data_IF_804024885892
#
_entry.id   IF_804024885892
#
_cell.length_a   1.000
_cell.length_b   1.000
_cell.length_c   1.000
_cell.angle_alpha   90.00
_cell.angle_beta   90.00
_cell.angle_gamma   90.00
#
_symmetry.space_group_name_H-M   'P 1'
#
loop_
_entity.id
_entity.type
_entity.pdbx_description
1 polymer ?
#
# COMPACT_ATOMS: atom_id res chain seq x y z
N UNK A 1 -15.49 -6.63 19.08
CA UNK A 1 -16.31 -6.99 17.87
C UNK A 1 -16.41 -8.79 18.32
N UNK A 2 -17.70 -9.37 18.48
CA UNK A 2 -17.76 -10.85 18.28
C UNK A 2 -16.58 -11.16 17.22
N UNK A 3 -16.26 -12.78 17.88
CA UNK A 3 -15.35 -13.30 16.93
C UNK A 3 -16.27 -14.01 15.28
N UNK A 4 -17.15 -13.78 14.96
CA UNK A 4 -18.23 -14.21 13.95
C UNK A 4 -18.37 -13.52 13.12
N UNK A 5 -18.53 -12.32 14.06
CA UNK A 5 -19.07 -11.03 13.11
C UNK A 5 -17.75 -10.67 12.40
N UNK A 6 -16.80 -10.90 13.11
CA UNK A 6 -15.17 -10.30 12.16
C UNK A 6 -14.90 -11.50 11.34
N UNK A 7 -15.19 -12.69 11.85
CA UNK A 7 -14.78 -13.88 10.66
C UNK A 7 -15.68 -13.50 9.24
N UNK A 8 -17.05 -12.82 9.70
CA UNK A 8 -18.20 -12.59 8.47
C UNK A 8 -17.44 -11.36 7.44
N UNK A 9 -17.05 -10.30 8.35
CA UNK A 9 -16.32 -8.81 7.59
C UNK A 9 -14.93 -9.46 6.64
N UNK A 10 -14.48 -9.99 7.40
CA UNK A 10 -13.21 -10.75 6.41
C UNK A 10 -13.50 -11.81 5.36
N UNK A 11 -14.91 -12.80 5.38
CA UNK A 11 -15.09 -12.85 4.48
C UNK A 11 -15.90 -12.45 3.47
N UNK A 12 -16.39 -11.46 4.03
CA UNK A 12 -17.09 -10.52 2.62
C UNK A 12 -16.48 -9.87 2.14
N UNK A 13 -15.02 -9.33 2.68
CA UNK A 13 -13.84 -8.85 2.06
C UNK A 13 -13.48 -9.25 1.18
N UNK A 14 -13.05 -11.16 1.50
CA UNK A 14 -12.70 -12.08 0.82
C UNK A 14 -13.20 -12.47 -0.16
N UNK A 15 -14.69 -12.00 -0.57
CA UNK A 15 -15.43 -12.31 -1.59
C UNK A 15 -15.61 -11.36 -2.79
N UNK A 16 -15.60 -10.04 -2.19
CA UNK A 16 -15.51 -8.76 -2.32
C UNK A 16 -14.42 -8.47 -3.73
N UNK A 17 -13.18 -8.60 -2.89
CA UNK A 17 -11.47 -8.42 -3.44
C UNK A 17 -11.42 -9.89 -4.36
N UNK A 18 -12.04 -11.04 -4.50
CA UNK A 18 -11.38 -11.99 -5.67
C UNK A 18 -11.14 -11.85 -6.70
N UNK A 19 -12.56 -11.19 -6.87
CA UNK A 19 -13.32 -10.69 -8.11
C UNK A 19 -12.52 -9.94 -8.66
N UNK A 20 -12.01 -8.88 -7.76
CA UNK A 20 -11.64 -7.34 -8.34
C UNK A 20 -10.16 -7.68 -8.20
N UNK A 21 -9.41 -8.13 -7.70
CA UNK A 21 -8.04 -8.93 -7.75
C UNK A 21 -7.67 -9.29 -9.31
N UNK A 22 -8.30 -9.86 -10.00
CA UNK A 22 -8.18 -10.50 -11.20
C UNK A 22 -8.40 -9.72 -11.98
N UNK A 23 -9.09 -8.42 -12.13
CA UNK A 23 -9.69 -7.77 -13.14
C UNK A 23 -8.58 -6.47 -12.79
N UNK A 24 -8.41 -5.86 -11.57
CA UNK A 24 -7.53 -4.70 -11.65
C UNK A 24 -5.76 -5.31 -11.83
N UNK A 25 -5.46 -6.53 -11.79
CA UNK A 25 -3.57 -7.11 -11.39
C UNK A 25 -3.39 -7.94 -12.36
N UNK A 26 -4.49 -8.87 -13.25
CA UNK A 26 -3.74 -9.80 -14.13
C UNK A 26 -3.05 -9.96 -14.69
N UNK A 27 -2.38 -7.74 -15.61
CA UNK A 27 -1.53 -7.90 -16.68
C UNK A 27 -0.86 -6.66 -16.10
N UNK A 28 -1.75 -5.89 -15.54
CA UNK A 28 -1.12 -4.55 -15.10
C UNK A 28 0.11 -4.42 -14.35
N UNK A 29 -0.58 -4.68 -12.98
CA UNK A 29 0.61 -4.85 -11.66
C UNK A 29 2.11 -5.76 -12.00
N UNK A 30 1.75 -6.98 -12.86
CA UNK A 30 3.36 -7.71 -13.26
C UNK A 30 4.25 -7.08 -14.48
N UNK A 31 3.08 -6.16 -15.15
CA UNK A 31 3.86 -5.26 -16.20
C UNK A 31 4.48 -4.32 -15.36
N UNK A 32 4.01 -3.48 -14.35
CA UNK A 32 4.55 -1.96 -13.55
C UNK A 32 5.65 -2.29 -12.48
N UNK A 33 5.43 -3.73 -12.02
CA UNK A 33 6.71 -3.81 -11.28
C UNK A 33 7.95 -4.78 -11.73
N UNK A 34 8.11 -4.84 -12.82
CA UNK A 34 9.30 -5.90 -13.53
C UNK A 34 10.37 -5.59 -13.14
N UNK A 35 10.65 -6.57 -11.74
CA UNK A 35 12.11 -6.36 -11.63
C UNK A 35 13.19 -7.38 -12.19
N UNK A 36 14.40 -7.33 -12.17
CA UNK A 36 15.82 -7.90 -12.46
C UNK A 36 16.15 -9.25 -11.93
N UNK A 37 15.46 -10.41 -11.96
CA UNK A 37 15.77 -11.09 -10.96
C UNK A 37 15.82 -12.20 -12.11
N UNK A 38 17.02 -13.28 -12.54
CA UNK A 38 17.08 -14.49 -13.44
C UNK A 38 17.22 -15.18 -12.47
N UNK A 39 16.48 -16.50 -12.45
CA UNK A 39 16.14 -17.53 -11.56
C UNK A 39 16.46 -18.80 -12.75
N UNK A 40 17.68 -19.38 -12.25
CA UNK A 40 18.02 -20.78 -13.05
C UNK A 40 16.94 -21.39 -13.51
N UNK A 41 16.58 -22.24 -14.77
CA UNK A 41 15.67 -22.74 -14.96
C UNK A 41 16.07 -24.13 -15.18
N UNK A 42 17.05 -24.52 -16.05
CA UNK A 42 17.48 -25.60 -16.81
C UNK A 42 18.98 -25.21 -17.61
N UNK A 43 19.57 -26.29 -17.58
CA UNK A 43 20.84 -26.55 -18.46
C UNK A 43 19.95 -27.59 -19.95
N UNK A 44 20.46 -26.66 -20.84
CA UNK A 44 20.34 -27.22 -22.50
C UNK A 44 21.65 -27.54 -23.43
N UNK A 45 21.00 -27.94 -24.13
CA UNK A 45 22.68 -28.24 -25.64
C UNK A 45 22.93 -26.57 -25.69
N UNK A 46 24.00 -26.15 -26.37
CA UNK A 46 24.32 -24.94 -26.79
C UNK A 46 23.56 -24.64 -28.53
N UNK A 47 22.87 -23.80 -28.88
CA UNK A 47 22.52 -23.61 -29.98
C UNK A 47 23.21 -22.56 -30.90
N UNK A 48 23.66 -22.15 -31.97
CA UNK A 48 24.10 -20.93 -32.57
C UNK A 48 23.54 -20.00 -32.27
N UNK A 49 23.89 -19.16 -31.60
CA UNK A 49 23.23 -17.66 -31.39
C UNK A 49 23.11 -17.95 -30.00
N UNK A 50 23.41 -18.72 -28.45
CA UNK A 50 23.48 -18.36 -27.68
C UNK A 50 24.54 -17.85 -26.82
N UNK A 51 24.14 -16.70 -26.11
CA UNK A 51 25.72 -16.22 -25.03
C UNK A 51 26.79 -16.88 -24.58
N UNK A 52 27.81 -16.99 -24.99
CA UNK A 52 28.66 -17.61 -24.38
C UNK A 52 29.25 -17.59 -23.03
N UNK A 53 28.47 -16.75 -21.92
CA UNK A 53 28.59 -16.15 -21.16
C UNK A 53 27.57 -17.29 -20.21
N UNK A 54 27.01 -17.60 -21.07
CA UNK A 54 25.87 -18.43 -20.15
C UNK A 54 26.14 -19.99 -19.90
N UNK A 55 27.31 -20.33 -20.48
CA UNK A 55 27.63 -21.58 -20.87
C UNK A 55 28.04 -22.31 -19.12
N UNK A 56 27.30 -23.39 -19.33
CA UNK A 56 27.95 -23.88 -18.14
C UNK A 56 29.16 -25.43 -18.22
N UNK A 57 30.25 -24.64 -17.59
CA UNK A 57 31.98 -25.09 -17.99
C UNK A 57 31.61 -26.77 -17.39
N UNK A 58 30.91 -26.79 -15.97
CA UNK A 58 30.86 -27.84 -15.27
C UNK A 58 30.02 -29.44 -16.01
N UNK A 59 28.85 -28.61 -16.69
CA UNK A 59 27.98 -29.53 -17.29
C UNK A 59 28.69 -30.09 -18.69
N UNK A 60 29.20 -28.90 -19.25
CA UNK A 60 29.83 -28.86 -20.28
C UNK A 60 31.13 -30.37 -20.33
N UNK A 61 32.11 -30.15 -19.62
CA UNK A 61 32.81 -31.06 -19.17
C UNK A 61 32.60 -32.77 -18.68
N UNK A 62 31.32 -32.82 -18.64
CA UNK A 62 30.99 -34.33 -18.16
C UNK A 62 30.18 -34.47 -20.02
N UNK A 63 29.44 -34.12 -20.39
CA UNK A 63 28.64 -34.21 -21.27
C UNK A 63 29.87 -34.26 -23.15
N UNK A 64 30.80 -33.56 -22.56
CA UNK A 64 31.43 -33.63 -24.17
C UNK A 64 30.94 -32.54 -25.39
N UNK A 65 29.99 -31.87 -24.84
CA UNK A 65 29.12 -30.78 -25.53
C UNK A 65 28.90 -29.59 -24.38
N UNK A 66 28.86 -28.37 -25.46
CA UNK A 66 28.45 -27.32 -24.94
C UNK A 66 27.45 -26.93 -24.44
N UNK A 67 27.02 -26.82 -23.32
CA UNK A 67 25.60 -26.79 -22.55
C UNK A 67 25.50 -25.30 -22.08
N UNK A 68 24.19 -24.57 -22.05
CA UNK A 68 23.70 -23.51 -21.37
C UNK A 68 23.19 -23.35 -20.51
N UNK A 69 23.19 -22.43 -19.77
CA UNK A 69 22.31 -22.40 -18.11
C UNK A 69 21.01 -21.36 -19.17
N UNK A 70 19.75 -21.87 -18.95
CA UNK A 70 18.82 -21.48 -19.01
C UNK A 70 17.64 -20.65 -17.80
N UNK A 71 18.15 -19.02 -18.41
CA UNK A 71 17.22 -18.55 -17.13
C UNK A 71 15.92 -18.19 -17.64
N UNK A 72 15.27 -18.88 -16.46
CA UNK A 72 13.48 -18.26 -16.71
C UNK A 72 14.00 -17.19 -15.55
N UNK A 73 12.77 -15.89 -15.58
CA UNK A 73 12.55 -14.96 -15.05
C UNK A 73 11.56 -15.22 -13.97
N UNK A 74 11.94 -15.93 -13.34
CA UNK A 74 11.04 -16.26 -12.27
C UNK A 74 11.12 -15.37 -10.87
N UNK A 75 10.21 -14.18 -11.01
CA UNK A 75 10.57 -13.15 -10.08
C UNK A 75 9.90 -13.12 -8.72
N UNK A 76 10.18 -13.69 -7.81
CA UNK A 76 9.50 -13.97 -6.39
C UNK A 76 9.59 -12.61 -5.68
N UNK A 77 8.23 -11.29 -5.86
CA UNK A 77 8.54 -9.92 -5.48
C UNK A 77 8.26 -10.06 -3.78
N UNK A 78 8.50 -9.01 -3.07
CA UNK A 78 8.07 -8.80 -1.82
C UNK A 78 6.93 -7.42 -1.98
N UNK A 79 5.89 -7.98 -1.56
CA UNK A 79 5.22 -6.66 -1.19
C UNK A 79 5.00 -6.02 0.23
N UNK A 80 5.12 -5.00 0.62
CA UNK A 80 5.07 -4.47 1.61
C UNK A 80 3.82 -3.62 1.94
N UNK A 81 2.85 -3.97 2.94
CA UNK A 81 1.99 -2.72 2.91
C UNK A 81 2.20 -2.13 4.52
N UNK A 82 2.10 -1.01 4.24
CA UNK A 82 2.75 0.17 5.82
C UNK A 82 1.64 1.17 5.74
N UNK A 83 1.18 0.95 6.67
CA UNK A 83 -0.59 1.40 6.86
C UNK A 83 -0.75 1.67 7.91
N UNK A 84 -1.21 3.26 7.89
CA UNK A 84 -1.61 4.10 8.78
C UNK A 84 -2.90 3.87 9.95
N UNK A 85 -2.54 3.35 11.07
CA UNK A 85 -3.95 3.10 11.92
C UNK A 85 -4.27 3.69 12.65
N UNK A 86 -3.41 5.14 12.52
CA UNK A 86 -3.53 6.51 13.83
C UNK A 86 -5.47 6.50 14.39
N UNK A 87 -5.70 8.05 14.63
CA UNK A 87 -7.46 8.30 14.54
C UNK A 87 -7.75 8.56 13.70
N UNK A 88 -6.90 9.32 12.74
CA UNK A 88 -7.72 9.46 11.75
C UNK A 88 -8.69 8.84 10.98
N UNK A 89 -7.67 7.17 10.75
CA UNK A 89 -8.24 6.23 10.45
C UNK A 89 -9.59 5.67 10.77
N UNK A 90 -9.82 6.04 11.61
CA UNK A 90 -11.28 5.91 12.50
C UNK A 90 -12.69 6.57 11.82
N UNK A 91 -12.23 7.85 10.95
CA UNK A 91 -12.64 8.89 10.52
C UNK A 91 -13.66 7.97 9.36
N UNK A 92 -14.99 8.49 8.99
CA UNK A 92 -15.67 8.28 7.89
C UNK A 92 -17.48 8.53 8.04
N UNK A 93 -17.26 9.17 6.83
CA UNK A 93 -19.14 10.43 6.91
C UNK A 93 -20.17 9.80 6.43
N UNK A 94 -19.80 8.54 5.36
CA UNK A 94 -21.04 7.94 4.47
C UNK A 94 -21.22 6.69 4.53
N UNK A 95 -20.84 5.22 4.08
CA UNK A 95 -21.45 4.31 4.76
C UNK A 95 -20.40 3.06 4.71
N UNK A 96 -19.14 4.15 5.11
CA UNK A 96 -17.91 3.19 5.41
C UNK A 96 -17.21 4.17 5.66
N UNK A 97 -15.68 3.42 7.01
CA UNK A 97 -14.57 4.05 7.34
C UNK A 97 -13.16 3.68 6.38
N UNK A 98 -12.78 5.05 6.78
CA UNK A 98 -11.40 4.87 5.87
C UNK A 98 -10.67 3.47 5.98
N UNK A 99 -10.58 2.82 7.52
CA UNK A 99 -10.26 1.77 7.94
C UNK A 99 -10.77 0.60 7.25
N UNK A 100 -12.30 0.66 6.87
CA UNK A 100 -12.82 -0.19 6.23
C UNK A 100 -12.36 -0.31 4.65
N UNK A 101 -12.59 0.89 4.90
CA UNK A 101 -11.34 0.92 2.95
C UNK A 101 -9.97 0.65 2.72
N UNK A 102 -9.20 1.03 3.48
CA UNK A 102 -7.66 0.66 3.78
C UNK A 102 -8.05 -0.75 3.71
N UNK A 103 -8.77 -1.53 4.73
CA UNK A 103 -8.71 -3.13 4.54
C UNK A 103 -8.86 -3.57 2.98
N UNK A 104 -10.12 -3.32 2.55
CA UNK A 104 -10.02 -3.63 1.20
C UNK A 104 -9.14 -3.25 0.27
N UNK A 105 -8.69 -2.42 0.11
CA UNK A 105 -7.32 -2.07 -0.50
C UNK A 105 -6.48 -3.43 -0.35
N UNK A 106 -5.92 -3.35 1.00
CA UNK A 106 -4.60 -4.03 1.19
C UNK A 106 -5.35 -5.56 1.17
N UNK A 107 -6.39 -6.06 1.50
CA UNK A 107 -6.98 -7.13 0.81
C UNK A 107 -6.79 -7.47 -0.98
N UNK A 108 -7.43 -6.07 -1.59
CA UNK A 108 -6.86 -6.22 -3.29
C UNK A 108 -5.55 -6.47 -3.62
N UNK A 109 -4.61 -5.41 -2.97
CA UNK A 109 -2.91 -5.89 -3.01
C UNK A 109 -2.83 -7.36 -2.75
N UNK A 110 -2.74 -7.66 -1.41
CA UNK A 110 -2.45 -8.91 -1.28
C UNK A 110 -2.80 -10.39 -2.12
N UNK A 111 -4.33 -10.14 -2.02
CA UNK A 111 -4.95 -11.11 -2.97
C UNK A 111 -4.11 -11.29 -4.41
N UNK A 112 -3.87 -10.14 -5.14
CA UNK A 112 -3.03 -9.91 -6.17
C UNK A 112 -1.48 -10.68 -6.48
N UNK A 113 -0.98 -10.16 -5.19
CA UNK A 113 0.48 -10.40 -4.97
C UNK A 113 0.87 -11.85 -4.98
N UNK A 114 -0.37 -12.94 -4.15
CA UNK A 114 -0.56 -14.50 -3.78
C UNK A 114 -0.78 -14.66 -5.59
N UNK A 115 -1.71 -14.35 -6.23
CA UNK A 115 -1.97 -14.13 -8.00
C UNK A 115 -0.62 -14.53 -8.38
N UNK A 116 0.34 -13.76 -8.20
CA UNK A 116 1.42 -13.30 -9.07
C UNK A 116 2.81 -14.17 -8.50
N UNK A 117 2.39 -15.18 -7.11
CA UNK A 117 3.51 -15.93 -6.50
C UNK A 117 4.14 -15.04 -5.72
N UNK A 118 3.79 -13.64 -5.09
CA UNK A 118 4.81 -13.01 -4.62
C UNK A 118 4.24 -12.79 -2.60
N UNK A 119 5.52 -12.30 -2.07
CA UNK A 119 5.40 -12.63 -0.89
C UNK A 119 4.69 -11.35 -0.32
N UNK A 120 4.08 -10.97 0.92
CA UNK A 120 3.78 -10.16 1.40
C UNK A 120 3.82 -10.01 2.96
N UNK A 121 4.00 -8.90 3.41
CA UNK A 121 3.50 -8.40 4.46
C UNK A 121 3.16 -7.38 5.02
N UNK A 122 3.16 -6.59 6.36
CA UNK A 122 2.49 -5.44 6.86
C UNK A 122 3.63 -4.70 8.08
N UNK A 123 3.01 -3.47 7.74
CA UNK A 123 3.29 -2.66 9.18
C UNK A 123 2.37 -2.07 9.46
N UNK A 124 1.50 -2.09 10.50
CA UNK A 124 0.71 -1.31 11.14
C UNK A 124 1.43 -0.17 12.06
N UNK A 125 1.37 1.08 12.10
CA UNK A 125 1.82 2.59 12.27
C UNK A 125 0.67 3.23 12.84
N UNK A 126 1.02 4.67 13.87
CA UNK A 126 0.58 5.43 14.57
C UNK A 126 2.10 6.58 14.44
N UNK A 127 1.91 6.72 15.61
CA UNK A 127 3.54 7.52 16.30
C UNK A 127 4.36 6.88 15.92
N UNK A 128 4.10 5.19 15.82
CA UNK A 128 5.12 4.55 16.02
C UNK A 128 4.87 3.22 15.38
N UNK A 129 5.74 2.71 14.57
CA UNK A 129 4.97 1.06 14.16
C UNK A 129 4.82 0.09 15.49
N UNK A 130 3.74 -0.04 15.58
CA UNK A 130 3.28 -0.96 16.34
C UNK A 130 2.90 -2.49 16.00
N UNK A 131 2.42 -2.62 14.68
CA UNK A 131 2.87 -4.05 14.26
C UNK A 131 3.56 -4.45 12.78
N UNK A 132 4.71 -4.92 13.33
CA UNK A 132 5.47 -6.00 11.93
C UNK A 132 5.19 -7.67 11.30
N UNK A 133 4.31 -7.79 10.69
CA UNK A 133 3.99 -8.97 10.05
C UNK A 133 4.97 -9.35 8.46
N UNK A 134 5.66 -10.16 9.24
CA UNK A 134 7.43 -10.53 7.79
C UNK A 134 6.40 -11.17 6.50
N UNK A 135 6.78 -10.62 5.59
CA UNK A 135 6.93 -10.87 4.23
C UNK A 135 6.49 -12.41 3.66
N UNK A 136 5.51 -13.12 4.04
CA UNK A 136 5.18 -14.72 3.56
C UNK A 136 4.14 -14.83 2.27
N UNK A 137 3.95 -16.32 1.72
CA UNK A 137 3.14 -16.51 0.98
C UNK A 137 1.98 -17.18 1.67
N UNK A 138 0.81 -17.41 1.02
CA UNK A 138 -0.35 -18.27 1.47
C UNK A 138 -1.74 -17.34 1.77
N UNK A 139 -2.58 -18.19 1.46
CA UNK A 139 -4.00 -17.71 1.57
C UNK A 139 -4.44 -17.64 3.12
N UNK A 140 -3.57 -18.14 3.82
CA UNK A 140 -3.91 -18.17 5.49
C UNK A 140 -3.16 -16.92 5.95
N UNK A 141 -2.14 -16.75 5.43
CA UNK A 141 -1.11 -15.43 5.97
C UNK A 141 -1.94 -14.26 5.47
N UNK A 142 -2.77 -14.34 4.56
CA UNK A 142 -3.23 -12.72 3.93
C UNK A 142 -4.64 -12.88 4.96
N UNK A 143 -5.26 -13.53 5.39
CA UNK A 143 -6.84 -13.89 6.19
C UNK A 143 -6.14 -13.17 7.58
N UNK A 144 -5.05 -13.94 8.11
CA UNK A 144 -4.25 -13.16 9.20
C UNK A 144 -4.12 -11.37 9.08
N UNK A 145 -3.56 -11.22 7.87
CA UNK A 145 -3.12 -9.68 7.69
C UNK A 145 -4.38 -8.68 7.86
N UNK A 146 -5.20 -9.55 7.18
CA UNK A 146 -6.57 -8.50 6.88
C UNK A 146 -7.20 -8.73 8.69
N UNK A 147 -7.76 -9.60 9.79
CA UNK A 147 -7.46 -9.75 10.68
C UNK A 147 -7.48 -8.86 11.50
N UNK A 148 -5.94 -8.99 11.70
CA UNK A 148 -5.38 -7.69 12.11
C UNK A 148 -5.57 -6.18 11.90
N UNK A 149 -5.70 -5.64 10.48
CA UNK A 149 -6.37 -4.62 9.95
C UNK A 149 -7.61 -4.22 10.74
N UNK A 150 -8.33 -5.66 10.68
CA UNK A 150 -9.67 -4.96 11.17
C UNK A 150 -9.88 -4.78 13.13
N UNK A 151 -8.98 -5.86 13.39
CA UNK A 151 -9.16 -5.88 14.75
C UNK A 151 -8.33 -5.14 15.65
N UNK A 152 -6.83 -4.68 14.90
CA UNK A 152 -6.13 -4.02 15.94
C UNK A 152 -6.76 -2.71 16.15
N UNK A 153 -5.99 -1.92 17.42
CA UNK A 153 -6.54 -1.07 18.37
C UNK A 153 -4.73 -0.09 18.32
N UNK A 154 -4.60 0.82 17.99
CA UNK A 154 -3.47 1.43 18.42
C UNK A 154 -3.35 1.76 19.51
N UNK A 155 -1.70 1.78 19.93
CA UNK A 155 -1.80 2.57 21.43
C UNK A 155 -1.88 3.90 21.60
N UNK A 156 -1.39 4.62 19.89
CA UNK A 156 -1.46 6.23 20.20
C UNK A 156 -2.46 6.69 18.98
N UNK A 157 -2.89 7.61 19.33
CA UNK A 157 -3.62 8.55 18.18
C UNK A 157 -3.54 9.40 17.16
N UNK A 158 -1.46 9.30 17.36
CA UNK A 158 -0.74 10.27 16.19
C UNK A 158 -0.52 9.72 15.35
N UNK A 159 0.41 10.48 14.31
CA UNK A 159 0.82 9.79 13.17
C UNK A 159 2.21 10.29 13.08
N UNK A 160 2.88 9.25 13.04
CA UNK A 160 4.63 9.44 12.60
C UNK A 160 4.76 8.46 11.22
N UNK A 161 5.30 8.96 10.13
CA UNK A 161 5.16 8.69 9.22
C UNK A 161 6.74 8.45 8.88
N UNK A 162 7.67 9.55 9.17
CA UNK A 162 9.08 9.46 8.77
C UNK A 162 9.54 8.49 10.11
N UNK A 163 9.30 8.22 11.18
CA UNK A 163 10.11 7.00 11.85
C UNK A 163 9.28 5.76 11.69
N UNK A 164 8.08 5.22 10.77
CA UNK A 164 7.93 4.32 10.16
C UNK A 164 8.61 3.90 9.04
N UNK A 165 8.73 4.65 8.00
CA UNK A 165 9.49 4.54 6.94
C UNK A 165 11.18 3.97 7.83
N UNK A 166 11.69 5.21 8.25
CA UNK A 166 12.88 4.44 8.79
C UNK A 166 12.87 3.01 9.22
N UNK A 167 11.94 2.58 10.38
CA UNK A 167 12.27 1.01 10.77
C UNK A 167 11.24 0.45 9.42
N UNK A 168 10.70 0.50 8.44
CA UNK A 168 10.65 -0.51 7.29
C UNK A 168 11.96 -0.45 6.75
N UNK A 169 12.95 1.01 6.55
CA UNK A 169 14.22 0.41 6.03
C UNK A 169 15.10 -0.21 6.61
N UNK A 170 15.09 -0.45 7.75
CA UNK A 170 15.89 -1.32 8.89
C UNK A 170 15.24 -2.42 8.55
N UNK A 171 14.13 -3.27 8.93
CA UNK A 171 13.66 -4.37 9.00
C UNK A 171 13.78 -5.12 7.49
N UNK A 172 13.47 -4.69 6.26
CA UNK A 172 13.41 -4.82 5.09
C UNK A 172 14.68 -4.33 4.22
N UNK A 173 15.42 -5.74 4.24
CA UNK A 173 16.64 -5.10 3.71
C UNK A 173 16.38 -5.57 2.18
N UNK A 174 15.66 -6.63 1.67
CA UNK A 174 15.67 -6.20 -0.08
C UNK A 174 14.97 -5.51 -0.83
N UNK A 175 15.29 -5.09 -1.70
CA UNK A 175 14.21 -4.02 -2.56
C UNK A 175 12.87 -4.46 -2.69
N UNK A 176 12.31 -3.90 -2.36
CA UNK A 176 10.94 -4.20 -1.96
C UNK A 176 9.41 -3.26 -3.07
N UNK A 177 8.51 -3.86 -3.09
CA UNK A 177 7.58 -3.01 -3.56
C UNK A 177 6.65 -2.58 -2.19
N UNK A 178 6.61 -1.33 -1.73
CA UNK A 178 6.04 -0.67 -0.42
C UNK A 178 4.33 0.55 -1.28
N UNK A 179 3.62 -0.21 -0.43
CA UNK A 179 2.30 0.49 -0.27
C UNK A 179 2.25 0.96 0.75
N UNK A 180 2.43 2.62 1.02
CA UNK A 180 2.49 3.35 2.10
C UNK A 180 0.62 3.54 1.72
N UNK A 181 0.17 3.71 3.17
CA UNK A 181 -1.62 3.79 3.24
C UNK A 181 -1.85 4.63 3.91
N UNK A 182 -2.51 5.49 4.38
CA UNK A 182 -2.63 7.08 5.18
C UNK A 182 -3.19 7.85 4.73
N UNK A 183 -3.90 9.17 5.09
CA UNK A 183 -4.52 9.96 5.12
C UNK A 183 -2.99 11.32 4.67
N UNK A 184 -2.26 11.16 4.73
CA UNK A 184 -0.86 12.14 5.06
C UNK A 184 -1.37 13.28 6.15
N UNK A 185 -1.80 13.46 6.96
CA UNK A 185 -2.23 14.45 7.84
C UNK A 185 -0.23 14.68 8.82
N UNK A 186 0.65 14.27 8.40
CA UNK A 186 1.76 14.52 9.01
C UNK A 186 2.64 15.39 8.49
N UNK A 187 3.69 16.02 8.96
CA UNK A 187 4.27 17.28 8.65
C UNK A 187 6.01 16.91 8.90
N UNK A 188 6.97 16.45 7.84
CA UNK A 188 8.22 16.30 8.11
C UNK A 188 8.93 14.70 7.70
N UNK A 189 7.70 14.29 6.89
CA UNK A 189 8.72 12.32 6.52
C UNK A 189 8.97 12.80 4.83
N UNK A 190 9.65 14.05 4.50
CA UNK A 190 9.54 14.23 3.01
C UNK A 190 11.33 13.56 2.60
N UNK A 191 11.87 13.86 3.76
CA UNK A 191 13.15 13.04 3.15
C UNK A 191 13.28 11.33 3.45
N UNK A 192 12.63 10.89 4.70
CA UNK A 192 12.07 9.62 4.67
C UNK A 192 11.70 9.00 3.60
N UNK A 193 10.87 9.80 2.94
CA UNK A 193 10.02 9.73 1.97
C UNK A 193 10.85 9.03 0.51
N UNK A 194 11.94 10.01 0.24
CA UNK A 194 13.20 10.06 -0.94
C UNK A 194 14.07 8.80 -0.59
N UNK A 195 14.77 8.48 0.80
CA UNK A 195 15.27 7.73 1.51
C UNK A 195 14.68 5.78 0.91
N UNK A 196 13.35 6.14 1.08
CA UNK A 196 12.30 4.93 0.83
C UNK A 196 12.67 4.83 -0.23
N UNK A 197 12.06 5.60 -1.44
CA UNK A 197 12.12 4.96 -2.56
C UNK A 197 13.20 4.83 -3.13
N UNK A 198 14.01 5.29 -2.69
CA UNK A 198 15.63 4.63 -3.63
C UNK A 198 16.23 3.75 -2.72
N UNK A 199 15.28 3.11 -2.27
CA UNK A 199 15.90 1.84 -1.46
C UNK A 199 14.76 0.70 -2.19
N UNK A 200 13.24 0.85 -2.47
CA UNK A 200 12.69 0.50 -2.28
C UNK A 200 11.60 0.93 -3.93
N UNK A 201 10.74 0.45 -4.20
CA UNK A 201 9.88 0.63 -5.13
C UNK A 201 8.35 1.45 -4.29
N UNK A 202 8.40 2.75 -4.20
CA UNK A 202 7.21 3.10 -3.43
C UNK A 202 5.92 3.55 -3.60
N UNK A 203 5.02 3.61 -3.45
CA UNK A 203 3.66 3.91 -3.73
C UNK A 203 2.99 4.41 -2.90
N UNK A 204 2.36 5.76 -2.86
CA UNK A 204 1.50 6.38 -1.80
C UNK A 204 0.34 6.26 -2.31
N UNK A 205 -0.38 5.21 -1.10
CA UNK A 205 -2.31 5.62 -1.26
C UNK A 205 -2.70 7.07 -0.77
N UNK A 206 -3.20 7.73 -0.90
CA UNK A 206 -3.92 8.53 -0.05
C UNK A 206 -5.14 8.34 0.01
N UNK A 207 -5.86 8.11 1.39
CA UNK A 207 -6.87 8.05 1.79
C UNK A 207 -7.62 9.29 2.30
N UNK A 208 -8.91 9.90 1.65
CA UNK A 208 -9.54 10.79 2.03
C UNK A 208 -11.07 10.74 1.91
N UNK A 209 -11.49 11.38 2.66
CA UNK A 209 -13.02 11.55 2.82
C UNK A 209 -13.54 12.71 2.24
N UNK A 210 -15.17 12.93 1.86
CA UNK A 210 -15.03 14.04 1.33
C UNK A 210 -15.98 14.55 2.27
N UNK A 211 -16.06 14.77 3.90
CA UNK A 211 -16.16 15.55 4.92
C UNK A 211 -15.03 16.31 4.85
N UNK A 212 -13.68 15.97 4.89
CA UNK A 212 -12.22 16.41 5.07
C UNK A 212 -12.27 17.77 4.28
N UNK A 213 -12.88 17.86 3.08
CA UNK A 213 -13.16 19.06 2.12
C UNK A 213 -14.32 19.90 2.54
N UNK A 214 -15.48 19.17 2.92
CA UNK A 214 -16.91 20.00 2.68
C UNK A 214 -17.41 19.95 3.58
N UNK A 215 -17.47 20.74 4.85
CA UNK A 215 -18.49 21.16 6.11
C UNK A 215 -19.73 21.09 5.48
N UNK A 216 -20.61 20.40 5.82
CA UNK A 216 -22.20 20.90 5.76
C UNK A 216 -22.83 21.95 6.36
N UNK A 217 -23.87 22.76 5.82
CA UNK A 217 -24.63 23.93 6.65
C UNK A 217 -25.28 23.02 7.39
N UNK A 218 -24.95 23.13 8.86
CA UNK A 218 -25.68 22.46 10.00
C UNK A 218 -25.69 23.43 10.97
N UNK A 219 -25.17 24.31 10.80
CA UNK A 219 -25.46 25.53 12.19
C UNK A 219 -23.82 25.37 13.30
N UNK A 220 -24.37 25.05 14.37
CA UNK A 220 -23.10 25.12 15.64
C UNK A 220 -22.62 23.52 15.51
N UNK A 221 -21.55 23.18 15.11
CA UNK A 221 -21.06 21.83 15.41
C UNK A 221 -20.03 21.92 15.69
N UNK A 222 -19.46 21.07 16.86
CA UNK A 222 -18.33 20.42 17.55
C UNK A 222 -17.52 19.47 16.99
N UNK A 223 -16.42 20.04 16.20
CA UNK A 223 -15.38 19.09 15.42
C UNK A 223 -14.29 18.77 16.51
N UNK A 224 -13.91 17.09 16.64
CA UNK A 224 -13.20 16.80 17.14
C UNK A 224 -11.91 16.72 16.41
N UNK A 225 -10.02 17.07 16.72
CA UNK A 225 -9.58 16.63 16.30
C UNK A 225 -8.67 14.94 16.62
N UNK A 226 -8.97 13.74 15.85
CA UNK A 226 -9.22 13.13 16.24
C UNK A 226 -7.68 11.91 16.83
N UNK A 227 -6.66 13.03 16.71
CA UNK A 227 -5.20 12.66 17.00
C UNK A 227 -5.39 13.43 18.51
N UNK A 228 -4.97 14.89 18.87
CA UNK A 228 -4.81 15.73 19.62
C UNK A 228 -6.40 15.13 20.58
N UNK A 229 -7.56 14.77 20.60
CA UNK A 229 -8.44 14.76 20.86
C UNK A 229 -9.06 16.46 21.60
N UNK A 230 -8.64 17.21 20.88
CA UNK A 230 -9.16 18.70 21.08
C UNK A 230 -10.54 18.89 20.49
N UNK A 231 -11.42 19.45 21.03
CA UNK A 231 -12.87 19.81 20.72
C UNK A 231 -12.68 21.34 20.36
N UNK A 232 -13.32 21.63 19.30
CA UNK A 232 -13.69 23.07 19.21
C UNK A 232 -14.96 23.28 18.23
N UNK A 233 -15.98 24.17 18.87
CA UNK A 233 -16.72 24.50 18.19
C UNK A 233 -16.57 25.72 17.14
N UNK A 234 -17.91 25.19 15.64
CA UNK A 234 -17.47 25.85 14.89
C UNK A 234 -18.77 26.12 14.41
N UNK A 235 -19.54 27.18 13.46
CA UNK A 235 -20.53 27.38 12.97
C UNK A 235 -20.42 27.30 11.86
N UNK A 236 -20.30 26.28 10.72
CA UNK A 236 -20.92 26.01 9.96
C UNK A 236 -21.75 27.08 8.89
N UNK A 237 -22.57 27.34 9.08
CA UNK A 237 -23.25 28.35 8.41
C UNK A 237 -22.67 29.18 8.00
N UNK A 238 -21.69 29.87 8.78
CA UNK A 238 -20.77 31.10 8.04
C UNK A 238 -19.86 30.66 6.89
N UNK A 239 -20.43 31.37 5.63
CA UNK A 239 -19.68 30.81 4.45
C UNK A 239 -18.24 31.03 4.82
N UNK A 240 -17.39 31.92 5.31
CA UNK A 240 -15.90 32.05 5.53
C UNK A 240 -15.55 30.94 6.38
N UNK A 241 -16.28 30.09 6.86
CA UNK A 241 -15.71 29.04 7.78
C UNK A 241 -15.46 27.36 6.79
N UNK A 242 -16.98 27.31 6.06
CA UNK A 242 -16.72 26.55 5.12
C UNK A 242 -15.65 27.05 3.70
N UNK A 243 -15.75 27.76 3.48
CA UNK A 243 -14.08 28.12 2.74
C UNK A 243 -13.29 28.30 3.39
N UNK A 244 -12.66 28.27 4.21
CA UNK A 244 -11.08 28.18 5.10
C UNK A 244 -11.11 27.03 4.93
N UNK A 245 -11.79 26.24 5.49
CA UNK A 245 -11.79 24.75 5.77
C UNK A 245 -11.61 24.09 4.34
N UNK A 246 -12.74 24.64 3.83
CA UNK A 246 -12.15 23.55 2.26
C UNK A 246 -10.98 24.08 1.60
N UNK A 247 -10.52 25.66 1.76
CA UNK A 247 -9.31 26.04 1.57
C UNK A 247 -7.91 25.26 1.85
N UNK A 248 -8.07 24.62 3.11
CA UNK A 248 -6.95 24.01 3.68
C UNK A 248 -7.00 22.76 3.09
N UNK A 249 -8.31 21.95 2.95
CA UNK A 249 -8.14 20.61 2.39
C UNK A 249 -7.30 20.81 1.03
N UNK A 250 -7.58 21.66 0.27
CA UNK A 250 -7.47 21.66 -1.11
C UNK A 250 -5.84 22.21 -1.39
N UNK A 251 -4.80 23.14 -0.13
CA UNK A 251 -4.09 23.05 0.35
C UNK A 251 -3.00 22.18 0.76
N UNK A 252 -3.46 20.86 1.24
CA UNK A 252 -2.91 20.09 1.76
C UNK A 252 -3.08 19.62 0.38
N UNK A 253 -4.07 18.97 -0.12
CA UNK A 253 -4.11 17.84 -1.21
C UNK A 253 -2.69 18.87 -2.44
N UNK A 254 -2.26 19.73 -2.58
CA UNK A 254 -1.58 20.38 -2.98
C UNK A 254 -0.33 20.20 -2.96
N UNK A 255 0.05 20.27 -1.51
CA UNK A 255 1.09 20.10 -0.87
C UNK A 255 1.54 18.16 -0.91
N UNK A 256 0.56 17.97 -0.64
CA UNK A 256 1.09 16.34 -1.33
C UNK A 256 1.73 15.63 -2.25
N UNK A 257 0.73 16.16 -3.50
CA UNK A 257 1.14 16.10 -4.49
C UNK A 257 2.27 16.67 -5.35
N UNK A 258 2.78 17.70 -4.53
CA UNK A 258 4.16 18.33 -4.93
C UNK A 258 5.37 17.52 -4.05
N UNK A 259 4.86 17.13 -3.12
CA UNK A 259 5.80 16.36 -2.36
C UNK A 259 6.06 15.03 -2.80
N UNK A 260 5.26 14.17 -3.10
CA UNK A 260 5.40 12.57 -3.71
C UNK A 260 5.72 12.94 -4.92
N UNK A 261 6.13 14.29 -6.05
CA UNK A 261 6.68 14.09 -7.58
C UNK A 261 7.83 14.59 -7.34
N UNK A 262 8.74 15.62 -6.23
CA UNK A 262 9.64 15.61 -5.74
C UNK A 262 10.48 14.61 -4.97
N UNK A 263 9.55 13.66 -4.77
CA UNK A 263 10.43 12.64 -4.17
C UNK A 263 10.55 10.99 -5.18
N UNK A 264 9.58 11.43 -6.39
CA UNK A 264 9.57 10.92 -7.41
C UNK A 264 9.03 9.49 -6.93
N UNK A 265 7.79 9.54 -6.18
CA UNK A 265 6.89 8.28 -5.31
C UNK A 265 5.70 8.55 -6.28
N UNK A 266 5.04 7.57 -7.01
CA UNK A 266 3.93 7.15 -7.73
C UNK A 266 3.04 7.07 -6.67
N UNK A 267 1.50 7.86 -6.25
CA UNK A 267 0.62 8.03 -5.88
C UNK A 267 -0.87 8.21 -6.20
N UNK A 268 -1.99 7.30 -5.43
CA UNK A 268 -3.31 7.67 -6.04
C UNK A 268 -3.85 8.02 -4.69
N UNK A 269 -4.52 9.12 -5.09
CA UNK A 269 -6.31 9.43 -4.12
C UNK A 269 -7.48 8.53 -4.55
N UNK A 270 -7.38 8.11 -3.22
CA UNK A 270 -8.47 7.21 -2.82
C UNK A 270 -9.68 7.88 -1.73
N UNK A 271 -11.07 7.78 -2.02
CA UNK A 271 -11.96 8.63 -1.32
C UNK A 271 -12.75 7.85 -1.17
N UNK A 272 -13.50 7.69 0.15
CA UNK A 272 -14.38 6.97 0.92
C UNK A 272 -15.71 7.06 0.04
N UNK A 273 -16.34 6.15 -0.21
CA UNK A 273 -18.03 5.89 -1.12
C UNK A 273 -17.96 6.34 -2.33
N UNK A 274 -16.28 5.87 -2.88
CA UNK A 274 -16.05 5.88 -4.36
C UNK A 274 -15.12 4.96 -4.69
N UNK A 275 -14.74 4.18 -5.67
CA UNK A 275 -14.64 3.31 -6.37
C UNK A 275 -13.27 3.44 -6.03
N UNK A 276 -12.56 2.37 -5.29
CA UNK A 276 -10.88 2.67 -5.58
C UNK A 276 -10.51 1.86 -7.06
N UNK A 277 -11.01 1.11 -8.02
CA UNK A 277 -10.88 0.16 -8.93
C UNK A 277 -10.17 1.30 -9.42
N UNK A 278 -10.23 2.10 -10.21
CA UNK A 278 -9.82 3.12 -11.21
C UNK A 278 -8.75 3.96 -11.16
N UNK A 279 -8.88 4.51 -9.79
CA UNK A 279 -7.46 5.28 -9.03
C UNK A 279 -6.37 4.48 -9.02
N UNK A 280 -6.58 3.23 -8.69
CA UNK A 280 -5.47 1.51 -8.79
C UNK A 280 -5.30 1.42 -10.03
N UNK A 281 -6.36 1.01 -11.04
CA UNK A 281 -5.62 0.87 -12.52
C UNK A 281 -5.23 1.72 -13.32
N UNK A 282 -5.51 3.12 -13.09
CA UNK A 282 -4.65 4.23 -13.45
C UNK A 282 -3.00 4.50 -13.19
N UNK A 283 -3.21 4.31 -12.13
CA UNK A 283 -1.69 4.02 -10.89
C UNK A 283 -0.65 3.41 -12.13
N UNK A 284 -1.02 1.93 -11.82
CA UNK A 284 -0.45 0.70 -12.54
C UNK A 284 -0.39 0.88 -13.93
N UNK A 285 -1.81 1.88 -14.91
CA UNK A 285 -1.04 2.06 -16.20
C UNK A 285 0.01 2.75 -16.36
N UNK A 286 0.00 3.85 -15.64
CA UNK A 286 1.03 4.85 -15.98
C UNK A 286 2.54 4.80 -15.53
N UNK A 287 2.74 3.26 -14.87
CA UNK A 287 3.82 3.01 -14.52
C UNK A 287 4.74 2.07 -15.62
#
# INVERSE_FOLDING_TARGET
MDAKELLKKVRLIELKTKGLSSQVFSGEYHSAFKGRGMAFSEVREYMPGDEIRTIDWNVTARFNHPYVKVFHEEREMTVMLVIDISGSSSFGTRSQLKRELIAEIAAVISFSAIQNNDKIGVILFAAKPELYIPPKKGKKHILRIIRELIEFNPNTKETNIGTTLDYLNNVVKKRSIVFLISDFLDNSFEDQLKITNRKHDLVALQITDQAEYNLPKVGWVQLQDLESNQLKWVNTNLPKVRKRFADQGRSHDRYMKETFRKSGVDFAKISTGESYVKPLMNLFKNR
#
